data_IF_612011090270
#
_entry.id   IF_612011090270
#
_cell.length_a   1.000
_cell.length_b   1.000
_cell.length_c   1.000
_cell.angle_alpha   90.00
_cell.angle_beta   90.00
_cell.angle_gamma   90.00
#
_symmetry.space_group_name_H-M   'P 1'
#
loop_
_entity.id
_entity.type
_entity.pdbx_description
1 polymer ?
#
# COMPACT_ATOMS: atom_id res chain seq x y z
N UNK A 1 19.43 -5.37 -15.76
CA UNK A 1 18.94 -4.48 -16.55
C UNK A 1 18.62 -3.41 -16.48
N UNK A 2 18.33 -2.10 -17.40
CA UNK A 2 17.26 -1.15 -17.08
C UNK A 2 15.58 -1.76 -17.32
N UNK A 3 15.41 -1.37 -16.15
CA UNK A 3 13.41 -1.46 -16.43
C UNK A 3 12.82 -0.28 -17.44
N UNK A 4 11.72 -0.58 -17.93
CA UNK A 4 10.89 0.70 -18.75
C UNK A 4 9.79 1.35 -17.48
N UNK A 5 9.66 2.60 -17.99
CA UNK A 5 9.15 2.83 -16.93
C UNK A 5 7.77 3.21 -17.68
N UNK A 6 6.77 3.35 -16.84
CA UNK A 6 5.37 3.73 -17.55
C UNK A 6 4.63 4.37 -16.57
N UNK A 7 3.85 5.39 -17.07
CA UNK A 7 2.65 6.25 -16.55
C UNK A 7 1.56 5.90 -17.37
N UNK A 8 0.57 5.57 -16.78
CA UNK A 8 -0.87 5.37 -16.67
C UNK A 8 -0.59 4.72 -18.39
N UNK A 9 0.33 3.51 -18.80
CA UNK A 9 0.41 2.95 -19.89
C UNK A 9 1.17 3.92 -20.84
N UNK A 10 1.74 4.90 -20.90
CA UNK A 10 2.55 5.20 -21.98
C UNK A 10 4.25 5.36 -21.31
N UNK A 11 4.89 4.79 -21.99
CA UNK A 11 6.23 5.08 -21.63
C UNK A 11 7.08 6.33 -21.76
N UNK A 12 7.97 6.35 -20.54
CA UNK A 12 8.27 7.59 -20.12
C UNK A 12 9.46 7.89 -20.60
N UNK A 13 10.31 6.35 -19.90
CA UNK A 13 12.00 6.39 -20.46
C UNK A 13 12.45 5.20 -19.55
N UNK A 14 13.58 4.71 -19.09
CA UNK A 14 14.13 3.63 -18.54
C UNK A 14 14.93 3.77 -17.37
N UNK A 15 15.09 2.72 -16.44
CA UNK A 15 15.88 2.87 -14.97
C UNK A 15 16.35 2.10 -14.71
N UNK A 16 18.12 2.39 -14.52
CA UNK A 16 18.84 1.50 -13.86
C UNK A 16 18.59 0.37 -13.18
N UNK A 17 17.77 1.00 -11.56
CA UNK A 17 17.83 0.17 -10.79
C UNK A 17 16.41 0.03 -10.09
N UNK A 18 14.96 -0.79 -10.87
CA UNK A 18 13.92 -0.48 -10.62
C UNK A 18 13.24 -0.74 -9.04
N UNK A 19 13.67 -1.55 -8.29
CA UNK A 19 13.92 -1.67 -7.37
C UNK A 19 13.82 -0.15 -6.81
N UNK A 20 14.99 0.40 -6.33
CA UNK A 20 15.14 1.52 -5.54
C UNK A 20 14.18 2.59 -6.07
N UNK A 21 13.94 2.45 -7.73
CA UNK A 21 13.06 3.55 -8.27
C UNK A 21 11.72 3.39 -7.27
N UNK A 22 10.85 2.09 -7.13
CA UNK A 22 9.86 2.06 -6.72
C UNK A 22 9.49 2.06 -5.16
N UNK A 23 10.46 1.87 -4.74
CA UNK A 23 11.06 2.39 -2.78
C UNK A 23 10.47 3.57 -2.52
N UNK A 24 11.74 3.89 -3.50
CA UNK A 24 11.36 5.72 -3.38
C UNK A 24 10.14 6.38 -3.38
N UNK A 25 9.46 5.79 -4.55
CA UNK A 25 7.97 6.50 -5.06
C UNK A 25 7.29 5.95 -3.79
N UNK A 26 7.28 4.94 -3.46
CA UNK A 26 6.74 4.64 -2.12
C UNK A 26 6.55 5.45 -0.49
N UNK A 27 8.26 5.05 -0.24
CA UNK A 27 8.96 6.41 0.89
C UNK A 27 8.29 7.78 0.91
N UNK A 28 8.35 9.04 -0.92
CA UNK A 28 7.86 9.69 -1.24
C UNK A 28 6.03 9.66 -0.76
N UNK A 29 5.49 8.98 -1.37
CA UNK A 29 3.94 9.01 -0.70
C UNK A 29 3.86 9.05 0.29
N UNK A 30 4.52 7.69 1.52
CA UNK A 30 4.36 7.78 2.88
C UNK A 30 5.19 9.31 3.45
N UNK A 31 5.86 10.13 3.06
CA UNK A 31 5.59 10.94 3.85
C UNK A 31 5.20 12.43 3.37
N UNK A 32 4.04 12.03 2.38
CA UNK A 32 2.85 13.01 1.91
C UNK A 32 3.48 13.90 0.66
N UNK A 33 4.88 13.76 0.38
CA UNK A 33 5.84 14.37 -0.89
C UNK A 33 4.43 14.30 -2.34
N UNK A 34 3.95 12.85 -2.60
CA UNK A 34 3.45 12.41 -3.53
C UNK A 34 1.93 12.06 -3.20
N UNK A 35 1.22 12.14 -4.03
CA UNK A 35 0.08 11.96 -3.46
C UNK A 35 -0.06 10.45 -3.10
N UNK A 36 -1.15 10.30 -2.06
CA UNK A 36 -1.67 8.95 -1.77
C UNK A 36 -2.41 8.24 -2.90
N UNK A 37 -3.03 8.86 -3.90
CA UNK A 37 -3.83 8.21 -5.42
C UNK A 37 -2.61 7.58 -6.00
N UNK A 38 -1.44 8.00 -5.91
CA UNK A 38 -0.27 7.22 -6.80
C UNK A 38 0.11 6.17 -6.60
N UNK A 39 0.11 4.77 -7.13
CA UNK A 39 0.22 3.57 -7.11
C UNK A 39 1.53 2.80 -7.88
N UNK A 40 2.33 2.08 -7.36
CA UNK A 40 3.26 1.60 -8.10
C UNK A 40 3.58 0.44 -8.07
N UNK A 41 3.84 -0.50 -9.28
CA UNK A 41 4.25 -1.81 -9.28
C UNK A 41 5.61 -1.74 -10.29
N UNK A 42 6.34 -3.36 -9.78
CA UNK A 42 7.57 -3.43 -10.71
C UNK A 42 7.18 -5.04 -10.84
N UNK A 43 7.50 -5.35 -12.34
CA UNK A 43 7.35 -6.59 -12.87
C UNK A 43 8.25 -7.09 -13.23
N UNK A 44 9.22 -8.43 -12.34
CA UNK A 44 10.38 -8.96 -12.57
C UNK A 44 9.85 -9.65 -13.96
N UNK A 45 9.36 -10.02 -14.11
CA UNK A 45 9.18 -11.16 -15.40
C UNK A 45 9.43 -10.16 -16.65
N UNK A 46 9.19 -9.21 -17.14
CA UNK A 46 8.96 -8.16 -18.00
C UNK A 46 10.20 -6.99 -18.22
N UNK A 47 10.83 -6.89 -17.26
CA UNK A 47 11.57 -5.64 -16.21
C UNK A 47 10.86 -4.00 -16.68
N UNK A 48 9.31 -4.24 -16.22
CA UNK A 48 8.51 -2.98 -16.31
C UNK A 48 8.08 -2.30 -14.76
N UNK A 49 8.62 -0.83 -14.86
CA UNK A 49 7.52 -0.25 -13.99
C UNK A 49 6.58 0.22 -14.05
N UNK A 50 5.70 0.14 -13.66
CA UNK A 50 3.87 0.54 -14.07
C UNK A 50 3.97 1.85 -12.33
N UNK A 51 3.64 3.21 -12.84
CA UNK A 51 3.20 3.70 -12.42
C UNK A 51 1.79 4.47 -12.89
N UNK A 52 0.52 4.38 -12.06
CA UNK A 52 -0.52 4.53 -12.35
C UNK A 52 -0.84 5.91 -10.96
N UNK A 53 -1.74 6.71 -11.45
CA UNK A 53 -2.10 7.95 -11.18
C UNK A 53 -3.95 8.34 -11.77
N UNK A 54 -4.18 7.68 -12.56
CA UNK A 54 -5.86 7.66 -13.13
C UNK A 54 -7.05 7.19 -11.89
N UNK A 55 -7.73 7.95 -12.33
CA UNK A 55 -9.26 7.92 -11.42
C UNK A 55 -10.10 6.52 -12.25
N UNK A 56 -10.47 5.97 -10.95
CA UNK A 56 -11.41 4.82 -10.99
C UNK A 56 -11.02 3.67 -10.84
N UNK A 57 -9.58 3.64 -10.40
CA UNK A 57 -9.04 2.21 -9.62
C UNK A 57 -9.91 2.07 -8.85
N UNK A 58 -10.11 0.58 -8.08
CA UNK A 58 -10.24 0.31 -7.21
C UNK A 58 -9.45 0.06 -6.55
N UNK A 59 -9.56 0.69 -5.07
CA UNK A 59 -8.22 0.76 -3.62
C UNK A 59 -8.64 0.17 -2.61
N UNK A 60 -8.05 -0.43 -1.77
CA UNK A 60 -8.07 -0.82 -0.52
C UNK A 60 -7.28 -0.18 0.82
N UNK A 61 -7.47 -0.37 1.07
CA UNK A 61 -6.18 0.20 2.86
C UNK A 61 -5.85 -0.86 3.74
N UNK A 62 -4.71 -0.76 3.64
CA UNK A 62 -3.16 -1.84 4.39
C UNK A 62 -2.55 -0.90 5.43
N UNK A 63 -2.48 -2.59 6.43
CA UNK A 63 -1.67 -1.52 7.46
C UNK A 63 -0.03 -1.69 6.93
N UNK A 64 0.69 -0.68 6.94
CA UNK A 64 2.23 -0.98 6.37
C UNK A 64 2.73 -1.37 7.92
N UNK A 65 3.52 -2.66 7.26
CA UNK A 65 4.29 -3.09 8.00
C UNK A 65 5.81 -3.27 7.77
N UNK A 66 6.46 -2.95 8.54
CA UNK A 66 8.17 -3.21 8.55
C UNK A 66 8.97 -3.92 9.86
N UNK A 67 9.65 -4.80 9.08
CA UNK A 67 10.22 -6.07 9.91
C UNK A 67 9.69 -6.59 10.80
N UNK A 68 8.20 -6.87 10.53
CA UNK A 68 7.14 -7.94 10.46
C UNK A 68 6.43 -7.46 11.92
N UNK A 69 6.59 -6.14 11.92
CA UNK A 69 5.82 -4.80 12.98
C UNK A 69 5.04 -4.34 12.15
N UNK A 70 3.67 -4.39 12.96
CA UNK A 70 2.68 -3.17 12.07
C UNK A 70 3.14 -1.69 12.85
N UNK A 71 3.17 -0.73 11.90
CA UNK A 71 3.87 0.66 12.10
C UNK A 71 2.83 1.59 12.77
N UNK A 72 1.69 0.81 12.89
CA UNK A 72 0.69 1.68 13.69
C UNK A 72 1.60 1.07 14.91
N UNK A 73 1.35 2.37 16.03
CA UNK A 73 1.61 1.88 17.50
C UNK A 73 0.35 1.89 18.09
N UNK A 74 0.14 1.22 19.42
CA UNK A 74 -0.64 1.01 19.98
C UNK A 74 -1.11 2.87 20.88
N UNK A 75 -0.24 3.89 20.97
CA UNK A 75 -0.40 5.43 21.04
C UNK A 75 -1.34 5.45 20.00
N UNK A 76 -1.47 5.26 18.60
CA UNK A 76 -2.08 5.95 17.84
C UNK A 76 -3.60 5.27 18.15
N UNK A 77 -3.61 3.89 18.05
CA UNK A 77 -4.69 3.37 18.11
C UNK A 77 -5.63 3.80 19.75
N UNK A 78 -4.79 4.28 20.57
CA UNK A 78 -5.22 4.89 21.58
C UNK A 78 -5.94 6.17 21.26
N UNK A 79 -5.11 7.10 21.03
CA UNK A 79 -5.62 8.55 20.35
C UNK A 79 -6.44 8.48 19.30
N UNK A 80 -6.68 7.26 18.15
CA UNK A 80 -7.95 7.65 17.58
C UNK A 80 -8.82 7.16 18.26
N UNK A 81 -9.22 5.54 18.97
CA UNK A 81 -10.03 5.53 20.22
C UNK A 81 -10.58 6.77 21.01
N UNK A 82 -9.82 7.97 21.19
CA UNK A 82 -10.16 9.42 21.67
C UNK A 82 -10.72 10.35 21.16
N UNK A 83 -10.48 10.07 19.75
CA UNK A 83 -10.77 10.75 18.55
C UNK A 83 -9.66 11.86 18.69
N UNK A 84 -8.20 12.31 19.29
CA UNK A 84 -7.34 13.30 19.02
C UNK A 84 -6.93 13.03 17.75
N UNK A 85 -6.84 11.75 16.93
CA UNK A 85 -6.12 11.74 15.30
C UNK A 85 -7.43 11.08 14.83
N UNK A 86 -7.91 11.22 13.29
CA UNK A 86 -8.14 11.51 12.79
C UNK A 86 -7.98 9.86 12.03
N UNK A 87 -8.15 9.08 10.87
CA UNK A 87 -8.17 8.03 9.57
C UNK A 87 -7.20 8.84 8.49
N UNK A 88 -7.45 9.98 8.28
CA UNK A 88 -6.68 10.87 7.17
C UNK A 88 -5.27 11.03 7.79
N UNK A 89 -4.94 11.11 9.28
CA UNK A 89 -4.11 11.33 10.03
C UNK A 89 -2.83 9.97 9.91
N UNK A 90 -3.95 8.97 10.12
CA UNK A 90 -3.43 7.52 10.07
C UNK A 90 -2.81 7.68 8.25
N UNK A 91 -3.30 8.10 7.63
CA UNK A 91 -2.93 7.83 6.47
C UNK A 91 -1.57 8.94 5.85
N UNK A 92 -2.00 9.62 6.84
CA UNK A 92 -0.80 11.06 6.46
C UNK A 92 0.71 11.05 7.38
N UNK A 93 0.95 10.22 8.19
CA UNK A 93 1.92 9.20 9.09
C UNK A 93 2.48 8.28 7.88
N UNK A 94 1.69 7.65 6.85
CA UNK A 94 1.77 6.52 6.39
C UNK A 94 2.13 5.20 7.25
N UNK A 95 0.95 5.07 8.83
CA UNK A 95 0.86 3.58 8.82
C UNK A 95 -0.45 3.34 8.39
N UNK A 96 -1.23 3.74 7.44
CA UNK A 96 -2.06 2.72 6.65
C UNK A 96 -1.84 3.83 5.13
N UNK A 97 -2.36 2.47 4.32
CA UNK A 97 -1.80 3.49 2.75
C UNK A 97 -2.87 2.71 1.96
N UNK A 98 -3.06 2.99 0.77
CA UNK A 98 -4.33 2.95 -0.10
C UNK A 98 -3.47 2.02 -1.28
N UNK A 99 -3.46 0.81 -1.60
CA UNK A 99 -3.24 -0.06 -2.51
C UNK A 99 -4.11 -0.70 -3.48
N UNK A 100 -4.25 -0.27 -5.00
CA UNK A 100 -4.56 -1.16 -6.10
C UNK A 100 -4.29 -2.49 -6.24
N UNK A 101 -5.38 -2.81 -7.13
CA UNK A 101 -4.85 -4.26 -7.89
C UNK A 101 -3.17 -4.24 -8.09
N UNK A 102 -2.89 -3.87 -8.72
CA UNK A 102 -1.56 -3.98 -9.31
C UNK A 102 -0.57 -3.45 -8.81
N UNK A 103 -0.13 -2.76 -7.58
CA UNK A 103 0.53 -2.61 -6.29
C UNK A 103 0.35 -3.60 -5.37
N UNK A 104 -0.94 -4.49 -5.15
CA UNK A 104 -1.05 -5.87 -4.51
C UNK A 104 0.10 -7.14 -4.96
N UNK A 105 0.22 -6.96 -6.44
CA UNK A 105 0.76 -8.30 -6.90
C UNK A 105 2.88 -8.16 -6.32
N UNK A 106 2.90 -7.30 -5.87
CA UNK A 106 4.06 -6.99 -4.92
C UNK A 106 4.26 -6.98 -3.60
N UNK A 107 2.88 -7.18 -3.02
CA UNK A 107 2.55 -6.95 -1.73
C UNK A 107 2.62 -8.59 -0.72
N UNK A 108 3.58 -8.85 0.03
CA UNK A 108 2.96 -9.76 0.62
C UNK A 108 2.20 -9.74 1.74
N UNK A 109 1.04 -9.67 2.01
CA UNK A 109 -0.03 -9.39 2.99
C UNK A 109 -0.52 -10.29 4.06
N UNK A 110 -0.47 -10.31 5.11
CA UNK A 110 -0.93 -10.86 6.20
C UNK A 110 -2.20 -10.68 6.63
N UNK A 111 -2.79 -11.73 6.91
CA UNK A 111 -4.57 -11.78 7.02
C UNK A 111 -4.93 -11.20 8.48
N UNK A 112 -3.93 -12.24 9.55
CA UNK A 112 -4.05 -12.02 10.86
C UNK A 112 -3.03 -11.93 11.15
N UNK A 113 -3.16 -10.88 12.59
CA UNK A 113 -1.31 -10.93 13.26
C UNK A 113 -0.22 -11.40 13.55
N UNK A 114 -1.61 -12.71 14.07
CA UNK A 114 -1.06 -13.84 14.09
C UNK A 114 -0.26 -14.56 13.10
N UNK A 115 -0.50 -14.00 11.90
CA UNK A 115 0.46 -14.88 10.58
C UNK A 115 1.86 -14.16 10.20
N UNK A 116 2.25 -12.87 11.00
CA UNK A 116 3.17 -11.94 10.90
C UNK A 116 4.41 -12.58 10.72
N UNK A 117 5.01 -12.57 9.37
CA UNK A 117 6.41 -12.51 9.72
C UNK A 117 7.41 -11.54 9.52
N UNK A 118 8.38 -11.25 9.14
CA UNK A 118 9.41 -10.28 8.42
C UNK A 118 9.14 -9.99 7.06
N UNK A 119 8.88 -11.22 6.17
CA UNK A 119 8.49 -10.63 5.17
C UNK A 119 7.30 -10.13 4.53
N UNK A 120 6.43 -10.17 5.40
CA UNK A 120 5.63 -9.33 5.14
C UNK A 120 5.77 -7.95 5.12
N UNK A 121 5.06 -7.30 4.02
CA UNK A 121 4.85 -6.39 3.71
C UNK A 121 3.98 -5.25 4.06
N UNK A 122 2.40 -5.90 4.28
CA UNK A 122 1.39 -5.16 4.80
C UNK A 122 0.27 -6.65 5.81
N UNK A 123 -0.59 -5.98 6.48
CA UNK A 123 -1.70 -7.08 7.16
C UNK A 123 -2.97 -5.92 6.84
N UNK A 124 -3.64 -6.64 6.52
CA UNK A 124 -5.49 -6.43 6.39
C UNK A 124 -6.20 -5.77 7.89
N UNK A 125 -6.51 -4.87 7.59
CA UNK A 125 -7.51 -3.98 8.79
C UNK A 125 -8.04 -5.10 9.62
N UNK A 126 -9.05 -5.83 8.89
CA UNK A 126 -9.75 -6.75 9.19
C UNK A 126 -10.47 -7.64 7.72
N UNK A 127 -10.34 -9.15 7.91
CA UNK A 127 -10.90 -9.94 7.11
C UNK A 127 -12.16 -10.03 6.16
N UNK A 128 -13.22 -9.62 7.36
CA UNK A 128 -14.04 -9.66 7.28
C UNK A 128 -14.63 -8.36 6.19
N UNK A 129 -13.63 -7.50 5.51
CA UNK A 129 -13.55 -6.56 4.25
C UNK A 129 -13.57 -7.05 2.83
N UNK A 130 -13.47 -8.55 2.80
CA UNK A 130 -14.00 -9.12 1.58
C UNK A 130 -15.34 -9.65 1.53
N UNK A 131 -15.92 -9.27 2.44
CA UNK A 131 -17.72 -9.08 1.60
C UNK A 131 -17.96 -7.58 1.89
N UNK A 132 -19.12 -7.53 1.15
CA UNK A 132 -20.19 -6.47 0.80
C UNK A 132 -21.13 -6.88 2.00
N UNK A 133 -21.77 -5.26 2.26
CA UNK A 133 -22.90 -5.04 3.24
C UNK A 133 -23.89 -6.41 3.62
N UNK A 134 -24.32 -6.78 1.59
CA UNK A 134 -25.52 -7.28 2.23
C UNK A 134 -24.96 -8.87 2.76
N UNK A 135 -23.86 -9.48 2.73
CA UNK A 135 -23.25 -10.41 2.99
C UNK A 135 -22.85 -10.80 4.56
N UNK A 136 -22.35 -9.41 5.22
CA UNK A 136 -21.92 -9.22 6.45
C UNK A 136 -22.56 -8.98 7.19
N UNK A 137 -23.88 -8.83 6.70
CA UNK A 137 -25.35 -9.69 8.42
C UNK A 137 -25.26 -10.77 7.96
N UNK A 138 -24.99 -11.67 7.36
CA UNK A 138 -25.41 -13.31 8.07
C UNK A 138 -24.59 -13.45 8.85
N UNK A 139 -25.10 -14.07 9.72
CA UNK A 139 -25.05 -14.54 11.09
C UNK A 139 -23.70 -16.15 10.89
#
# INVERSE_FOLDING_TARGET
MAANVYVNGKLIGTHAEPLAFVEKIKELRRKGKLSTQINVAYYEDTDEVLVNTDAGRARRPLIVVENGKPRIKDKELEALKKGEITWDDLIASGSVEYMDSEEEENAYIAVTPQELTREHTHLEIDPLFMLGVCTAVLP
#
